data_IF_862726017476
#
_entry.id   IF_862726017476
#
_cell.length_a   1.000
_cell.length_b   1.000
_cell.length_c   1.000
_cell.angle_alpha   90.00
_cell.angle_beta   90.00
_cell.angle_gamma   90.00
#
_symmetry.space_group_name_H-M   'P 1'
#
loop_
_entity.id
_entity.type
_entity.pdbx_description
1 polymer ?
#
# COMPACT_ATOMS: atom_id res chain seq x y z
N UNK A 1 3.15 -1.05 11.03
CA UNK A 1 2.04 -1.12 9.95
C UNK A 1 1.13 -2.28 10.67
N UNK A 2 -0.21 -2.48 10.30
CA UNK A 2 -1.23 -3.79 10.55
C UNK A 2 -1.49 -3.98 8.70
N UNK A 3 -2.09 -4.79 8.51
CA UNK A 3 -2.37 -5.08 7.28
C UNK A 3 -3.07 -6.60 7.38
N UNK A 4 -4.23 -6.53 7.09
CA UNK A 4 -5.46 -7.91 7.20
C UNK A 4 -6.04 -8.15 5.85
N UNK A 5 -5.44 -9.39 5.00
CA UNK A 5 -6.55 -9.84 3.90
C UNK A 5 -7.89 -9.43 4.81
N UNK A 6 -8.67 -9.35 3.69
CA UNK A 6 -10.47 -9.20 3.69
C UNK A 6 -10.47 -9.58 1.92
N UNK A 7 -10.74 -10.69 1.76
CA UNK A 7 -11.24 -10.68 0.27
C UNK A 7 -12.78 -10.36 0.07
N UNK A 8 -12.68 -9.34 -0.98
CA UNK A 8 -14.26 -9.51 -1.48
C UNK A 8 -15.27 -8.72 -0.06
N UNK A 9 -14.35 -7.94 0.51
CA UNK A 9 -15.07 -7.38 1.85
C UNK A 9 -15.75 -5.74 1.50
N UNK A 10 -15.55 -5.23 0.17
CA UNK A 10 -15.90 -3.97 0.15
C UNK A 10 -16.42 -4.00 -1.29
N UNK A 11 -17.62 -3.12 -1.54
CA UNK A 11 -17.50 -2.79 -3.36
C UNK A 11 -16.03 -1.51 -3.80
N UNK A 12 -16.20 -1.94 -4.91
CA UNK A 12 -14.98 -1.55 -5.81
C UNK A 12 -15.68 -1.40 -7.36
N UNK A 13 -15.88 0.11 -7.32
CA UNK A 13 -16.37 0.08 -8.94
C UNK A 13 -17.74 -0.10 -9.08
N UNK A 14 -17.68 -1.01 -10.12
CA UNK A 14 -19.10 -1.43 -10.50
C UNK A 14 -19.22 -2.66 -10.06
N UNK A 15 -17.95 -3.14 -9.13
CA UNK A 15 -18.18 -4.43 -8.84
C UNK A 15 -18.65 -4.78 -7.43
N UNK A 16 -19.97 -5.45 -6.89
CA UNK A 16 -20.06 -5.32 -5.69
C UNK A 16 -20.00 -6.06 -4.43
N UNK A 17 -19.29 -6.69 -4.57
CA UNK A 17 -18.52 -7.41 -3.69
C UNK A 17 -17.07 -7.51 -3.68
N UNK A 18 -16.62 -6.52 -4.28
CA UNK A 18 -15.09 -6.16 -4.05
C UNK A 18 -13.60 -6.68 -4.72
N UNK A 19 -12.61 -7.14 -4.74
CA UNK A 19 -11.49 -7.52 -5.57
C UNK A 19 -11.36 -8.64 -4.57
N UNK A 20 -10.46 -9.82 -4.82
CA UNK A 20 -9.90 -10.60 -4.35
C UNK A 20 -8.73 -10.12 -3.27
N UNK A 21 -8.20 -9.27 -3.67
CA UNK A 21 -6.70 -8.04 -2.59
C UNK A 21 -7.30 -7.21 -1.90
N UNK A 22 -8.59 -7.33 -1.39
CA UNK A 22 -9.34 -6.31 -0.50
C UNK A 22 -8.43 -6.52 0.78
N UNK A 23 -8.73 -5.19 1.38
CA UNK A 23 -7.97 -5.87 2.76
C UNK A 23 -8.25 -4.34 3.64
N UNK A 24 -7.76 -4.55 4.68
CA UNK A 24 -8.10 -3.57 5.92
C UNK A 24 -6.70 -3.35 6.81
N UNK A 25 -6.44 -2.45 7.59
CA UNK A 25 -5.47 -1.91 7.78
C UNK A 25 -5.05 -0.40 8.24
N UNK A 26 -4.26 -0.32 8.87
CA UNK A 26 -3.07 1.41 8.95
C UNK A 26 -1.80 1.27 8.76
N UNK A 27 -1.32 1.91 7.89
CA UNK A 27 0.13 2.23 7.68
C UNK A 27 0.11 3.94 8.43
N UNK A 28 1.07 4.05 9.70
CA UNK A 28 1.34 5.32 10.59
C UNK A 28 3.17 5.52 9.90
N UNK A 29 2.85 6.82 9.12
CA UNK A 29 4.29 7.57 8.53
C UNK A 29 5.10 8.06 9.43
N UNK A 30 6.29 8.06 9.64
CA UNK A 30 6.84 9.77 10.31
C UNK A 30 8.16 9.72 9.59
N UNK A 31 8.32 11.00 9.04
CA UNK A 31 9.50 11.26 8.57
C UNK A 31 10.04 12.63 9.23
N UNK A 32 11.38 12.05 9.59
CA UNK A 32 12.43 13.48 9.88
C UNK A 32 12.80 13.90 8.47
N UNK A 33 12.95 15.36 8.30
CA UNK A 33 13.14 16.21 7.56
C UNK A 33 14.26 17.04 7.58
N UNK A 34 15.49 16.33 7.32
CA UNK A 34 16.59 16.73 7.46
C UNK A 34 16.96 18.70 7.62
N UNK A 35 16.61 19.06 6.34
CA UNK A 35 16.74 20.21 5.79
C UNK A 35 15.71 21.57 6.87
N UNK A 36 14.23 20.79 6.99
CA UNK A 36 13.23 21.32 7.77
C UNK A 36 13.78 21.76 9.57
N UNK A 37 14.61 20.34 10.07
CA UNK A 37 14.38 20.23 11.15
C UNK A 37 13.33 19.75 11.78
N UNK A 38 12.42 19.08 10.98
CA UNK A 38 10.95 18.47 11.17
C UNK A 38 10.67 17.17 11.42
N UNK A 39 9.64 16.58 11.93
CA UNK A 39 8.97 15.21 11.77
C UNK A 39 7.61 15.59 10.84
N UNK A 40 7.10 15.13 10.21
CA UNK A 40 6.15 15.13 9.47
C UNK A 40 5.26 13.74 9.00
N UNK A 41 4.52 13.63 9.29
CA UNK A 41 3.39 12.38 10.10
C UNK A 41 2.41 12.08 9.25
N UNK A 42 2.29 10.90 8.68
CA UNK A 42 0.71 11.06 8.12
C UNK A 42 0.18 9.68 8.56
N UNK A 43 -1.51 8.92 8.59
CA UNK A 43 -2.10 7.83 8.33
C UNK A 43 -2.79 7.49 7.29
N UNK A 44 -2.66 6.43 6.90
CA UNK A 44 -3.13 5.94 5.54
C UNK A 44 -3.96 4.30 5.81
N UNK A 45 -4.70 4.61 5.69
CA UNK A 45 -5.83 3.33 5.52
C UNK A 45 -5.53 1.99 4.59
N UNK A 46 -5.09 1.19 5.03
CA UNK A 46 -4.92 -0.39 3.97
C UNK A 46 -6.08 -0.50 3.10
N UNK A 47 -5.62 -0.15 1.57
CA UNK A 47 -6.85 -0.35 1.18
C UNK A 47 -7.04 -1.74 -0.17
N UNK A 48 -5.30 -2.53 -0.22
CA UNK A 48 -5.34 -3.68 -0.77
C UNK A 48 -4.01 -4.49 -0.61
N UNK A 49 -3.65 -5.35 -0.54
CA UNK A 49 -3.38 -6.60 0.09
C UNK A 49 -2.77 -7.87 -0.68
N UNK A 50 -1.84 -8.05 -1.12
CA UNK A 50 -1.30 -9.23 -1.57
C UNK A 50 0.01 -10.19 -0.76
N UNK A 51 -0.16 -11.40 -0.83
CA UNK A 51 1.34 -11.74 0.53
C UNK A 51 1.74 -13.16 -0.29
N UNK A 52 2.89 -13.21 -0.67
CA UNK A 52 3.31 -14.46 -1.45
C UNK A 52 5.00 -14.34 -0.77
N UNK A 53 4.84 -15.85 0.02
CA UNK A 53 6.33 -16.44 1.17
C UNK A 53 6.28 -15.69 2.27
N UNK A 54 7.50 -15.16 2.45
CA UNK A 54 8.11 -13.67 3.79
C UNK A 54 7.85 -12.36 3.08
N UNK A 55 7.06 -12.07 2.23
CA UNK A 55 6.91 -11.03 1.63
C UNK A 55 5.60 -10.69 1.27
N UNK A 56 4.84 -9.48 1.29
CA UNK A 56 3.77 -9.03 1.16
C UNK A 56 4.31 -7.56 0.36
N UNK A 57 2.89 -7.10 -0.42
CA UNK A 57 2.67 -6.15 -1.39
C UNK A 57 1.44 -5.12 -0.71
N UNK A 58 1.35 -4.33 -0.27
CA UNK A 58 0.03 -3.55 -0.30
C UNK A 58 0.30 -2.07 -0.80
N UNK A 59 -1.45 -1.48 -1.02
CA UNK A 59 -1.17 0.00 -0.87
C UNK A 59 -2.38 0.80 -0.15
N UNK A 60 -1.88 2.00 0.41
CA UNK A 60 -2.42 2.65 1.58
C UNK A 60 -2.66 3.82 0.92
N UNK A 61 -3.99 4.89 1.22
CA UNK A 61 -4.43 6.08 0.57
C UNK A 61 -4.16 6.88 2.35
N UNK A 62 -4.06 7.78 2.40
CA UNK A 62 -3.21 8.87 2.77
C UNK A 62 -4.84 9.50 3.92
N UNK A 63 -4.98 9.01 4.70
CA UNK A 63 -6.35 9.74 5.33
C UNK A 63 -5.89 10.82 6.24
N UNK A 64 -4.70 10.79 7.35
CA UNK A 64 -4.34 12.23 7.77
C UNK A 64 -3.18 12.75 7.47
N UNK A 65 -2.80 13.63 6.98
CA UNK A 65 -1.21 14.18 7.07
C UNK A 65 -1.15 15.74 7.71
N UNK A 66 -0.01 15.82 8.17
CA UNK A 66 0.32 17.06 8.34
C UNK A 66 0.32 17.92 7.38
N UNK A 67 0.67 17.72 6.02
CA UNK A 67 0.77 18.07 4.33
C UNK A 67 -1.17 17.79 4.07
N UNK A 68 -1.84 18.74 3.99
CA UNK A 68 -3.24 18.35 3.43
C UNK A 68 -3.24 17.77 2.11
N UNK A 69 -2.50 18.23 1.32
CA UNK A 69 -2.46 18.07 -0.19
C UNK A 69 -1.94 16.14 -0.22
N UNK A 70 -1.67 15.51 0.51
CA UNK A 70 -1.13 14.22 0.64
C UNK A 70 -2.21 13.55 0.42
N UNK A 71 -3.35 14.59 1.14
CA UNK A 71 -5.21 13.43 1.83
C UNK A 71 -5.81 12.71 0.59
N UNK A 72 -5.81 11.53 0.74
CA UNK A 72 -6.44 11.04 -0.36
C UNK A 72 -5.57 10.33 -1.74
N UNK A 73 -4.05 10.52 -1.52
CA UNK A 73 -3.02 10.41 -2.39
C UNK A 73 -2.84 8.39 -2.13
N UNK A 74 -2.53 7.49 -2.85
CA UNK A 74 -2.64 6.54 -2.29
C UNK A 74 -0.92 6.19 -2.62
N UNK A 75 -0.62 5.33 -1.95
CA UNK A 75 0.99 4.77 -1.94
C UNK A 75 1.25 3.54 -1.70
N UNK A 76 2.33 2.38 -2.68
CA UNK A 76 2.35 1.73 -2.51
C UNK A 76 4.11 1.12 -1.31
N UNK A 77 3.22 -0.17 -0.87
CA UNK A 77 4.23 -0.21 0.28
C UNK A 77 4.44 -1.92 0.16
N UNK A 78 5.78 -2.46 -0.21
CA UNK A 78 6.32 -4.06 0.63
C UNK A 78 7.12 -4.43 1.26
N UNK A 79 6.77 -5.42 1.53
CA UNK A 79 7.76 -5.66 3.05
C UNK A 79 7.85 -7.35 3.16
N UNK A 80 9.27 -7.37 3.87
CA UNK A 80 9.76 -8.34 3.63
C UNK A 80 9.88 -8.91 5.32
N UNK A 81 9.10 -10.12 5.90
CA UNK A 81 9.53 -10.12 7.26
C UNK A 81 10.81 -10.89 7.67
N UNK A 82 10.78 -10.20 8.89
CA UNK A 82 12.39 -10.99 9.88
C UNK A 82 13.07 -10.54 10.80
N UNK A 83 12.21 -8.97 11.09
CA UNK A 83 12.39 -7.58 12.12
C UNK A 83 13.89 -7.42 11.73
N UNK A 84 14.54 -6.57 12.72
CA UNK A 84 15.64 -6.01 12.83
C UNK A 84 17.03 -6.61 11.90
N UNK A 85 17.75 -6.08 10.56
CA UNK A 85 18.49 -6.61 10.11
C UNK A 85 18.30 -7.91 8.85
N UNK A 86 16.98 -8.19 9.25
CA UNK A 86 16.66 -9.47 8.23
C UNK A 86 15.53 -8.88 7.56
N UNK A 87 14.43 -7.95 8.15
CA UNK A 87 13.79 -7.65 7.54
C UNK A 87 13.20 -6.37 6.49
N UNK A 88 12.38 -6.33 4.97
CA UNK A 88 13.13 -4.64 4.58
C UNK A 88 11.56 -4.70 4.46
N UNK A 89 11.59 -3.23 4.43
CA UNK A 89 10.41 -2.65 3.93
C UNK A 89 10.78 -1.60 2.46
N UNK A 90 9.83 -1.40 1.58
CA UNK A 90 9.82 -0.07 -0.06
C UNK A 90 8.82 0.82 0.70
N UNK A 91 8.87 1.87 0.17
CA UNK A 91 8.04 2.99 -0.03
C UNK A 91 7.86 4.05 -1.48
N UNK A 92 6.99 4.12 -2.04
CA UNK A 92 6.88 4.17 -3.12
C UNK A 92 7.20 5.83 -3.91
N UNK A 93 7.17 6.46 -2.98
CA UNK A 93 8.25 8.01 -3.00
C UNK A 93 9.62 7.39 -2.76
N UNK A 94 10.31 6.49 -2.26
CA UNK A 94 11.94 6.42 -2.80
C UNK A 94 12.46 5.73 -3.63
N UNK A 95 11.72 5.22 -4.41
CA UNK A 95 11.99 4.69 -5.98
C UNK A 95 11.35 5.91 -6.78
N UNK A 96 12.32 5.86 -7.89
CA UNK A 96 11.93 7.39 -8.82
C UNK A 96 10.85 7.09 -9.97
N UNK A 97 9.08 6.41 -9.32
CA UNK A 97 8.57 6.10 -10.34
C UNK A 97 7.95 7.28 -10.60
N UNK A 98 9.01 7.66 -12.12
CA UNK A 98 8.54 8.54 -12.58
C UNK A 98 8.15 8.19 -14.14
N UNK A 99 7.10 9.14 -14.24
CA UNK A 99 6.03 9.05 -15.73
C UNK A 99 6.30 10.51 -16.62
N UNK A 100 6.36 10.66 -17.88
CA UNK A 100 6.85 11.08 -18.53
C UNK A 100 5.57 11.56 -19.21
N UNK A 101 4.89 13.01 -18.95
CA UNK A 101 3.72 13.30 -19.68
C UNK A 101 4.13 14.81 -20.11
N UNK A 102 3.75 15.18 -21.95
CA UNK A 102 4.16 16.01 -22.03
C UNK A 102 5.72 16.97 -22.20
N UNK A 103 6.62 15.95 -22.12
CA UNK A 103 7.40 15.99 -21.86
C UNK A 103 8.50 16.34 -20.74
N UNK A 104 7.43 16.39 -19.46
CA UNK A 104 7.72 16.98 -17.96
C UNK A 104 8.00 15.26 -17.11
N UNK A 105 8.60 15.25 -16.18
CA UNK A 105 8.45 13.91 -15.40
C UNK A 105 7.36 14.59 -14.43
N UNK A 106 6.66 13.28 -14.43
CA UNK A 106 5.12 13.28 -13.08
C UNK A 106 5.53 11.94 -12.26
N UNK A 107 5.04 12.37 -11.08
CA UNK A 107 4.70 10.95 -10.18
C UNK A 107 3.40 10.66 -10.84
N UNK A 108 3.77 8.97 -11.41
CA UNK A 108 2.26 8.24 -11.55
C UNK A 108 1.20 8.29 -10.54
N UNK A 109 -0.17 8.16 -10.91
CA UNK A 109 -0.95 7.25 -9.83
C UNK A 109 -0.68 5.89 -9.34
N UNK A 110 -0.33 5.74 -8.36
CA UNK A 110 0.07 4.24 -8.09
C UNK A 110 -1.37 3.72 -7.92
N UNK A 111 -1.58 2.21 -8.28
CA UNK A 111 -2.84 1.49 -8.64
C UNK A 111 -2.95 0.29 -7.52
N UNK A 112 -4.06 -0.56 -6.95
CA UNK A 112 -4.39 -0.81 -5.98
C UNK A 112 -3.21 -2.13 -6.11
N UNK A 113 -2.19 -2.53 -5.20
CA UNK A 113 -1.49 -3.70 -5.10
C UNK A 113 -0.42 -3.21 -5.57
N UNK A 114 0.34 -2.36 -6.03
CA UNK A 114 1.39 -1.88 -6.98
C UNK A 114 2.27 -1.12 -5.84
N UNK A 115 3.61 -1.74 -5.58
CA UNK A 115 4.58 -0.98 -5.33
C UNK A 115 5.83 -1.54 -5.33
N UNK A 116 6.99 -0.96 -4.93
CA UNK A 116 8.67 -1.70 -5.21
C UNK A 116 8.87 -2.38 -4.59
N UNK A 117 9.72 -3.35 -4.96
CA UNK A 117 10.50 -4.44 -4.03
C UNK A 117 11.35 -4.03 -2.72
N UNK A 118 11.19 -4.67 -1.54
CA UNK A 118 11.25 -4.57 0.16
C UNK A 118 12.89 -4.17 -0.25
N UNK A 119 13.26 -3.00 0.03
CA UNK A 119 14.73 -2.63 -0.34
C UNK A 119 15.54 -1.87 1.06
N UNK A 120 14.75 -1.15 1.79
CA UNK A 120 15.19 -0.80 3.38
C UNK A 120 15.42 -1.30 4.53
N UNK A 121 16.45 -1.50 4.79
CA UNK A 121 16.34 -2.34 6.08
C UNK A 121 15.54 -1.89 6.85
N UNK A 122 15.02 -3.05 7.98
CA UNK A 122 14.36 -2.63 9.08
C UNK A 122 15.01 -2.54 10.16
N UNK A 123 15.31 -1.44 11.27
CA UNK A 123 15.85 -1.19 12.31
C UNK A 123 15.55 -1.50 13.32
N UNK A 124 14.18 -1.12 13.92
CA UNK A 124 13.38 -1.33 14.74
C UNK A 124 12.19 -2.19 14.45
N UNK A 125 11.64 -2.83 15.63
CA UNK A 125 10.24 -3.27 15.62
C UNK A 125 10.30 -3.81 13.86
N UNK A 126 9.08 -4.20 13.90
CA UNK A 126 8.79 -5.08 12.54
C UNK A 126 7.01 -4.80 11.84
N UNK A 127 6.09 -5.96 11.03
CA UNK A 127 5.37 -5.71 10.36
C UNK A 127 4.09 -6.68 11.03
N UNK A 128 2.99 -6.28 11.09
CA UNK A 128 1.71 -7.04 11.23
C UNK A 128 1.13 -7.53 9.74
N UNK A 129 1.21 -8.46 9.11
CA UNK A 129 0.64 -9.00 8.17
C UNK A 129 -0.08 -9.96 8.62
N UNK A 130 -1.36 -10.21 8.08
CA UNK A 130 -2.47 -11.13 8.23
C UNK A 130 -2.59 -11.70 6.69
N UNK A 131 -2.31 -13.13 6.48
CA UNK A 131 -3.13 -13.49 5.45
C UNK A 131 -4.48 -14.03 5.06
N UNK A 132 -5.23 -14.27 4.35
CA UNK A 132 -6.04 -15.05 4.23
C UNK A 132 -6.28 -15.45 2.74
N UNK A 133 -6.65 -16.77 2.73
CA UNK A 133 -6.53 -17.90 1.77
C UNK A 133 -7.98 -16.88 0.98
N UNK A 134 -7.95 -16.92 -0.78
CA UNK A 134 -8.80 -16.72 -0.89
C UNK A 134 -9.93 -17.51 -1.20
N UNK A 135 -11.10 -17.32 -0.76
CA UNK A 135 -12.67 -17.79 -0.67
C UNK A 135 -13.18 -18.15 -2.21
N UNK A 136 -13.91 -19.14 -2.22
CA UNK A 136 -14.94 -19.16 -3.33
C UNK A 136 -15.13 -17.52 -4.10
N UNK A 137 -15.52 -17.89 -5.12
CA UNK A 137 -15.67 -16.80 -5.76
C UNK A 137 -17.12 -16.26 -5.30
N UNK A 138 -17.52 -14.91 -5.21
CA UNK A 138 -19.38 -14.97 -5.03
C UNK A 138 -19.85 -14.69 -6.00
N UNK A 139 -21.43 -14.73 -5.85
CA UNK A 139 -22.42 -15.07 -6.70
C UNK A 139 -22.09 -13.79 -7.50
N UNK A 140 -21.98 -13.90 -9.23
CA UNK A 140 -22.44 -13.12 -9.98
C UNK A 140 -21.13 -12.19 -9.94
N UNK A 141 -19.81 -12.47 -9.42
CA UNK A 141 -18.55 -11.71 -9.38
C UNK A 141 -17.88 -11.75 -10.63
N UNK A 142 -18.25 -10.86 -11.76
CA UNK A 142 -16.95 -11.45 -12.93
C UNK A 142 -16.32 -9.47 -13.51
N UNK A 143 -15.37 -9.24 -13.01
CA UNK A 143 -14.26 -8.26 -13.09
C UNK A 143 -13.91 -7.91 -14.63
N UNK A 144 -14.65 -7.06 -15.26
CA UNK A 144 -14.21 -6.91 -16.81
C UNK A 144 -15.43 -6.95 -17.59
N UNK A 145 -16.54 -7.48 -17.05
CA UNK A 145 -18.45 -7.62 -17.52
C UNK A 145 -18.76 -5.82 -18.17
N UNK A 146 -18.01 -5.78 -19.44
CA UNK A 146 -19.18 -4.84 -19.60
C UNK A 146 -17.85 -3.34 -19.97
N UNK A 147 -16.19 -4.00 -20.22
CA UNK A 147 -15.49 -3.30 -20.72
C UNK A 147 -15.04 -3.49 -21.95
#
# INVERSE_FOLDING_TARGET
>A
MDATAAPFSRPVDTLPKGMPTDARGTVTISHWVAETNETRTAEAAVDCLVTGGDTATLTAVITKSVDPEEIGTRYGFSVKSGGPGRGRFSFGWGVGNLDVVDGKPVMPRVGTCMAPAPFAPVTEGGFKVTHADLPALPAGWQPGAGR
#
